data_IF_654960717705
#
_entry.id   IF_654960717705
#
_cell.length_a   1.000
_cell.length_b   1.000
_cell.length_c   1.000
_cell.angle_alpha   90.00
_cell.angle_beta   90.00
_cell.angle_gamma   90.00
#
_symmetry.space_group_name_H-M   'P 1'
#
loop_
_entity.id
_entity.type
_entity.pdbx_description
1 polymer ?
#
# COMPACT_ATOMS: atom_id res chain seq x y z
N UNK A 1 62.28 37.58 25.27
CA UNK A 1 62.22 38.49 23.80
C UNK A 1 62.37 36.79 22.70
N UNK A 2 61.27 36.46 22.00
CA UNK A 2 61.84 36.26 20.92
C UNK A 2 60.35 35.72 19.91
N UNK A 3 59.71 36.06 18.52
CA UNK A 3 58.55 36.08 18.52
C UNK A 3 57.78 35.06 18.23
N UNK A 4 56.10 35.29 17.70
CA UNK A 4 55.38 33.94 17.55
C UNK A 4 55.38 33.42 16.44
N UNK A 5 54.98 31.98 15.92
CA UNK A 5 54.51 31.90 14.46
C UNK A 5 52.91 32.27 14.77
N UNK A 6 52.57 32.72 13.32
CA UNK A 6 51.49 32.73 12.73
C UNK A 6 50.78 30.97 11.76
N UNK A 7 49.89 31.24 12.24
CA UNK A 7 49.01 29.84 11.90
C UNK A 7 47.83 30.62 10.88
N UNK A 8 48.60 30.59 9.61
CA UNK A 8 47.38 30.48 8.06
C UNK A 8 47.01 29.21 8.07
N UNK A 9 45.70 28.60 7.92
CA UNK A 9 44.99 27.47 7.81
C UNK A 9 43.98 27.77 6.09
N UNK A 10 44.33 27.22 5.38
CA UNK A 10 43.79 27.54 3.89
C UNK A 10 42.17 27.14 4.23
N UNK A 11 41.61 28.54 3.31
CA UNK A 11 40.24 28.57 2.79
C UNK A 11 40.15 27.99 1.68
N UNK A 12 39.73 26.64 1.64
CA UNK A 12 39.35 25.67 0.06
C UNK A 12 38.38 26.79 -0.77
N UNK A 13 38.55 27.31 -1.43
CA UNK A 13 37.90 28.29 -2.81
C UNK A 13 37.22 27.33 -3.59
N UNK A 14 36.11 26.45 -3.04
CA UNK A 14 35.31 26.02 -4.33
C UNK A 14 35.07 26.83 -5.49
N UNK A 15 35.49 26.92 -6.34
CA UNK A 15 35.24 27.77 -8.22
C UNK A 15 34.44 27.11 -8.25
N UNK A 16 32.71 27.89 -8.53
CA UNK A 16 31.78 27.27 -9.42
C UNK A 16 32.04 27.44 -10.57
N UNK A 17 32.92 28.03 -11.39
CA UNK A 17 32.68 28.82 -13.01
C UNK A 17 33.83 27.03 -13.40
N UNK A 18 34.45 26.99 -12.96
CA UNK A 18 35.32 25.68 -13.47
C UNK A 18 34.36 24.27 -13.83
N UNK A 19 33.52 23.85 -13.14
CA UNK A 19 32.85 23.21 -13.42
C UNK A 19 31.31 23.20 -14.56
N UNK A 20 30.99 24.51 -14.22
CA UNK A 20 29.83 25.12 -15.41
C UNK A 20 30.96 25.16 -16.96
N UNK A 21 32.27 25.21 -17.36
CA UNK A 21 32.77 25.53 -18.09
C UNK A 21 33.27 24.26 -18.74
N UNK A 22 33.11 22.94 -17.75
CA UNK A 22 32.97 21.31 -18.15
C UNK A 22 32.00 21.06 -18.85
N UNK A 23 30.84 21.14 -17.83
CA UNK A 23 29.84 20.74 -18.50
C UNK A 23 29.69 21.85 -20.05
N UNK A 24 29.14 22.92 -20.47
CA UNK A 24 29.41 23.35 -21.10
C UNK A 24 30.43 22.66 -22.68
N UNK A 25 31.56 22.38 -21.98
CA UNK A 25 32.68 21.66 -23.14
C UNK A 25 31.91 19.84 -23.78
N UNK A 26 30.68 19.59 -22.63
CA UNK A 26 30.27 18.50 -22.54
C UNK A 26 29.23 18.43 -23.82
N UNK A 27 28.21 19.26 -23.80
CA UNK A 27 27.55 19.80 -24.21
C UNK A 27 27.40 20.11 -25.73
N UNK A 28 28.75 21.08 -25.82
CA UNK A 28 29.33 21.20 -27.05
C UNK A 28 29.82 19.96 -27.81
N UNK A 29 30.82 19.28 -26.95
CA UNK A 29 31.54 17.84 -28.34
C UNK A 29 30.24 17.31 -28.47
N UNK A 30 28.96 17.05 -27.63
CA UNK A 30 27.99 15.97 -28.07
C UNK A 30 26.98 16.70 -29.09
N UNK A 31 27.29 18.00 -29.58
CA UNK A 31 26.96 18.75 -30.93
C UNK A 31 27.80 19.10 -31.50
N UNK A 32 28.91 18.80 -31.39
CA UNK A 32 29.84 18.77 -32.51
C UNK A 32 29.89 17.49 -33.20
N UNK A 33 29.69 16.25 -32.82
CA UNK A 33 29.86 14.98 -33.00
C UNK A 33 28.80 14.58 -34.08
N UNK A 34 27.27 15.53 -33.40
CA UNK A 34 26.38 15.55 -34.72
C UNK A 34 26.63 16.50 -35.74
N UNK A 35 27.25 15.61 -36.81
CA UNK A 35 27.64 16.64 -38.36
C UNK A 35 26.17 16.61 -39.12
N UNK A 36 24.71 17.95 -38.25
CA UNK A 36 24.02 17.97 -39.43
C UNK A 36 23.10 17.12 -39.58
N UNK A 37 23.33 15.39 -38.84
CA UNK A 37 21.61 15.20 -39.56
C UNK A 37 21.39 14.61 -37.63
N UNK A 38 20.18 14.89 -37.78
CA UNK A 38 19.06 14.13 -36.73
C UNK A 38 19.61 13.53 -35.84
N UNK A 39 20.45 13.29 -34.87
CA UNK A 39 20.55 12.26 -33.39
C UNK A 39 20.07 11.95 -32.88
N UNK A 40 19.82 10.45 -33.31
CA UNK A 40 18.39 9.54 -32.31
C UNK A 40 18.98 9.83 -31.03
N UNK A 41 17.93 11.03 -30.68
CA UNK A 41 17.99 10.87 -28.79
C UNK A 41 18.58 10.04 -28.62
N UNK A 42 19.10 9.78 -28.11
CA UNK A 42 20.06 8.28 -27.39
C UNK A 42 19.32 7.87 -25.83
N UNK A 43 18.11 8.49 -25.76
CA UNK A 43 17.18 7.92 -24.31
C UNK A 43 15.65 7.60 -24.84
N UNK A 44 15.30 6.43 -24.93
CA UNK A 44 13.73 6.18 -24.98
C UNK A 44 13.26 7.02 -23.93
N UNK A 45 12.27 7.60 -24.87
CA UNK A 45 11.75 9.36 -24.18
C UNK A 45 11.66 8.29 -22.22
N UNK A 46 12.42 9.39 -21.86
CA UNK A 46 12.33 9.00 -20.10
C UNK A 46 10.93 8.69 -19.77
N UNK A 47 9.97 9.73 -19.97
CA UNK A 47 8.52 9.80 -19.78
C UNK A 47 7.71 8.70 -20.15
N UNK A 48 8.08 7.59 -20.94
CA UNK A 48 7.56 6.80 -21.82
C UNK A 48 8.18 5.26 -21.09
N UNK A 49 9.19 5.47 -21.06
CA UNK A 49 9.97 3.96 -19.91
C UNK A 49 9.25 4.22 -18.60
N UNK A 50 8.90 5.88 -18.03
CA UNK A 50 8.82 6.16 -16.23
C UNK A 50 7.00 5.45 -16.52
N UNK A 51 6.17 5.94 -17.41
CA UNK A 51 5.15 5.62 -17.29
C UNK A 51 4.74 4.24 -17.82
N UNK A 52 5.66 3.38 -18.86
CA UNK A 52 5.63 1.80 -18.72
C UNK A 52 5.85 1.59 -17.40
N UNK A 53 7.00 1.61 -16.78
CA UNK A 53 7.40 1.22 -15.46
C UNK A 53 6.15 1.16 -14.32
N UNK A 54 5.74 2.43 -14.27
CA UNK A 54 4.21 2.80 -13.60
C UNK A 54 2.54 1.72 -13.71
N UNK A 55 3.34 2.02 -15.16
CA UNK A 55 1.60 0.72 -15.29
C UNK A 55 1.67 -1.11 -15.03
N UNK A 56 3.06 -1.22 -15.23
CA UNK A 56 3.95 -2.07 -14.77
C UNK A 56 3.57 -2.95 -12.95
N UNK A 57 3.60 -1.46 -12.73
CA UNK A 57 3.71 -1.54 -10.66
C UNK A 57 1.67 -1.72 -10.56
N UNK A 58 0.99 -0.70 -11.41
CA UNK A 58 -0.48 -1.08 -10.80
C UNK A 58 -0.86 -1.87 -11.82
N UNK A 59 -0.59 -2.73 -12.41
CA UNK A 59 -1.11 -4.42 -13.22
C UNK A 59 -0.77 -5.36 -12.26
N UNK A 60 0.49 -4.81 -11.25
CA UNK A 60 0.97 -6.39 -10.18
C UNK A 60 0.37 -6.05 -9.19
N UNK A 61 0.30 -4.59 -8.68
CA UNK A 61 -0.95 -4.05 -7.55
C UNK A 61 -2.27 -4.87 -7.62
N UNK A 62 -2.72 -4.31 -9.25
CA UNK A 62 -4.67 -5.04 -9.13
C UNK A 62 -4.26 -6.25 -9.33
N UNK A 63 -2.86 -7.55 -9.41
CA UNK A 63 -3.06 -8.50 -9.76
C UNK A 63 -3.58 -9.25 -8.03
N UNK A 64 -2.30 -8.61 -7.31
CA UNK A 64 -2.43 -9.10 -5.58
C UNK A 64 -3.65 -8.62 -5.45
N UNK A 65 -4.43 -7.40 -5.29
CA UNK A 65 -5.87 -6.73 -4.57
C UNK A 65 -6.44 -7.80 -5.44
N UNK A 66 -6.65 -8.13 -6.30
CA UNK A 66 -7.93 -8.80 -6.64
C UNK A 66 -7.59 -10.06 -6.13
N UNK A 67 -6.82 -10.72 -5.86
CA UNK A 67 -6.58 -12.02 -5.37
C UNK A 67 -6.68 -11.98 -3.81
N UNK A 68 -6.32 -11.26 -3.42
CA UNK A 68 -6.60 -10.81 -1.54
C UNK A 68 -8.18 -11.11 -1.64
N UNK A 69 -8.74 -9.83 -2.42
CA UNK A 69 -10.21 -9.82 -1.73
C UNK A 69 -10.81 -10.89 -2.81
N UNK A 70 -10.54 -11.88 -3.63
CA UNK A 70 -11.41 -13.22 -3.75
C UNK A 70 -10.72 -13.88 -2.80
N UNK A 71 -9.73 -14.10 -1.96
CA UNK A 71 -9.78 -15.09 -0.88
C UNK A 71 -10.45 -14.78 0.07
N UNK A 72 -10.36 -13.34 0.68
CA UNK A 72 -10.91 -12.94 1.77
C UNK A 72 -12.79 -13.14 1.44
N UNK A 73 -13.44 -13.01 0.10
CA UNK A 73 -14.61 -13.51 -0.02
C UNK A 73 -15.03 -14.83 0.32
N UNK A 74 -13.47 -15.70 0.14
CA UNK A 74 -14.05 -17.15 -0.09
C UNK A 74 -14.15 -17.38 1.63
N UNK A 75 -12.99 -16.97 2.18
CA UNK A 75 -13.12 -17.17 3.71
C UNK A 75 -14.12 -16.73 4.74
N UNK A 76 -14.45 -15.47 3.89
CA UNK A 76 -15.98 -14.96 4.38
C UNK A 76 -17.38 -16.09 4.39
N UNK A 77 -17.10 -16.48 3.11
CA UNK A 77 -18.16 -17.39 2.87
C UNK A 77 -18.47 -18.16 3.55
N UNK A 78 -17.04 -19.18 3.72
CA UNK A 78 -17.17 -20.60 4.11
C UNK A 78 -17.05 -20.62 5.69
N UNK A 79 -17.14 -19.63 6.26
CA UNK A 79 -17.15 -19.23 8.02
C UNK A 79 -18.93 -19.11 8.15
N UNK A 80 -19.02 -17.58 6.97
CA UNK A 80 -20.44 -17.73 7.38
C UNK A 80 -21.64 -18.93 7.00
N UNK A 81 -21.19 -19.80 6.12
CA UNK A 81 -22.23 -21.03 5.74
C UNK A 81 -21.83 -22.16 7.24
N UNK A 82 -20.87 -22.02 7.63
CA UNK A 82 -20.37 -23.11 8.59
C UNK A 82 -21.18 -22.75 10.21
N UNK A 83 -20.76 -20.90 10.72
CA UNK A 83 -21.27 -20.85 12.25
C UNK A 83 -22.41 -19.67 12.01
N UNK A 84 -22.67 -18.97 11.34
CA UNK A 84 -23.52 -17.67 11.08
C UNK A 84 -24.85 -18.17 10.60
N UNK A 85 -25.13 -19.30 10.60
CA UNK A 85 -26.37 -20.00 9.72
C UNK A 85 -27.03 -19.74 10.67
N UNK A 86 -28.60 -19.32 10.14
CA UNK A 86 -29.64 -19.28 11.64
C UNK A 86 -29.16 -17.64 12.76
N UNK A 87 -27.80 -17.25 12.75
CA UNK A 87 -27.41 -16.17 13.60
C UNK A 87 -27.45 -14.89 12.79
N UNK A 88 -27.55 -13.52 13.97
CA UNK A 88 -28.22 -12.36 13.58
C UNK A 88 -26.46 -11.87 13.76
N UNK A 89 -25.48 -12.12 13.38
CA UNK A 89 -24.20 -11.55 13.41
C UNK A 89 -24.16 -10.34 12.44
N UNK A 90 -24.94 -10.73 11.34
CA UNK A 90 -24.84 -9.31 10.22
C UNK A 90 -25.26 -8.43 10.87
N UNK A 91 -25.80 -8.17 11.61
CA UNK A 91 -26.88 -6.87 11.92
C UNK A 91 -25.76 -6.09 12.96
N UNK A 92 -24.66 -6.46 13.32
CA UNK A 92 -23.48 -5.48 13.83
C UNK A 92 -22.16 -5.39 12.82
N UNK A 93 -21.76 -6.51 11.63
CA UNK A 93 -20.71 -6.54 11.50
C UNK A 93 -20.20 -5.19 11.06
N UNK A 94 -21.39 -4.37 9.96
CA UNK A 94 -20.66 -3.09 9.22
C UNK A 94 -20.17 -2.30 10.38
N UNK A 95 -20.88 -2.41 11.58
CA UNK A 95 -20.56 -0.82 12.48
C UNK A 95 -19.65 -1.61 13.33
N UNK A 96 -18.59 -3.07 13.48
CA UNK A 96 -17.77 -3.10 14.17
C UNK A 96 -16.46 -2.86 13.60
N UNK A 97 -16.14 -2.72 12.24
CA UNK A 97 -15.10 -2.39 11.57
C UNK A 97 -14.07 -1.77 11.93
N UNK A 98 -12.78 -1.67 12.63
CA UNK A 98 -12.15 -0.73 13.07
C UNK A 98 -11.30 0.29 12.27
N UNK A 99 -11.80 -0.10 10.92
CA UNK A 99 -11.62 1.27 9.88
C UNK A 99 -12.68 2.11 9.63
N UNK A 100 -14.15 2.09 10.38
CA UNK A 100 -14.87 3.07 9.83
C UNK A 100 -14.96 4.04 10.20
N UNK A 101 -14.05 4.40 11.57
CA UNK A 101 -13.35 5.96 11.61
C UNK A 101 -12.57 6.51 10.70
N UNK A 102 -12.52 5.89 9.97
CA UNK A 102 -11.69 6.72 8.12
C UNK A 102 -13.09 7.02 7.36
N UNK A 103 -12.80 8.13 6.98
CA UNK A 103 -13.89 8.65 5.72
C UNK A 103 -13.22 8.20 4.41
N UNK A 104 -12.92 6.69 4.40
CA UNK A 104 -12.31 6.51 3.22
C UNK A 104 -13.29 6.97 1.68
N UNK A 105 -13.22 7.31 0.69
CA UNK A 105 -13.65 7.14 -0.33
C UNK A 105 -15.15 5.79 -0.17
N UNK A 106 -16.10 6.75 -0.26
CA UNK A 106 -16.93 4.70 -0.38
C UNK A 106 -17.10 4.83 -1.89
N UNK A 107 -17.83 3.62 -2.64
CA UNK A 107 -18.20 3.03 -3.61
C UNK A 107 -18.99 3.88 -4.92
N UNK A 108 -19.02 4.11 -6.16
CA UNK A 108 -18.97 4.96 -7.05
C UNK A 108 -18.50 5.90 -7.32
N UNK A 109 -19.11 7.23 -7.97
CA UNK A 109 -18.75 8.21 -8.49
C UNK A 109 -17.54 8.42 -7.46
N UNK A 110 -17.55 8.78 -5.65
CA UNK A 110 -16.38 9.38 -5.38
C UNK A 110 -15.45 8.99 -5.37
N UNK A 111 -14.93 7.64 -5.42
CA UNK A 111 -13.51 6.89 -5.42
C UNK A 111 -13.36 7.20 -7.09
N UNK A 112 -14.22 7.40 -7.91
CA UNK A 112 -13.75 7.79 -9.35
C UNK A 112 -13.17 9.31 -9.28
N UNK A 113 -13.98 10.32 -8.32
CA UNK A 113 -13.35 11.58 -8.34
C UNK A 113 -12.10 11.87 -7.15
N UNK A 114 -11.61 10.48 -6.53
CA UNK A 114 -11.04 11.15 -5.82
C UNK A 114 -9.26 10.62 -6.82
N UNK A 115 -8.41 11.70 -6.32
CA UNK A 115 -7.64 11.96 -6.70
C UNK A 115 -6.35 11.07 -6.56
N UNK A 116 -5.79 10.80 -7.51
CA UNK A 116 -4.21 9.60 -7.26
C UNK A 116 -3.61 9.20 -6.14
N UNK A 117 -3.14 10.39 -5.24
CA UNK A 117 -2.48 10.67 -4.28
C UNK A 117 -3.22 10.16 -2.89
N UNK A 118 -4.33 10.85 -2.59
CA UNK A 118 -5.29 9.81 -2.18
C UNK A 118 -5.93 8.58 -2.05
N UNK A 119 -5.86 8.41 -3.48
CA UNK A 119 -6.04 6.39 -3.66
C UNK A 119 -5.30 5.94 -2.83
N UNK A 120 -3.82 6.16 -3.41
CA UNK A 120 -2.67 5.69 -2.76
C UNK A 120 -2.22 5.47 -1.63
N UNK A 121 -2.89 6.59 -0.64
CA UNK A 121 -2.67 7.18 0.18
C UNK A 121 -4.36 5.93 1.43
N UNK A 122 -5.16 5.47 0.83
CA UNK A 122 -6.01 5.33 1.72
C UNK A 122 -5.76 3.91 1.62
N UNK A 123 -5.11 2.98 0.17
CA UNK A 123 -4.72 2.08 -0.20
C UNK A 123 -3.42 1.54 1.05
N UNK A 124 -2.75 2.50 1.46
CA UNK A 124 -1.83 2.24 2.32
C UNK A 124 -2.07 2.14 3.56
N UNK A 125 -3.16 2.66 4.18
CA UNK A 125 -3.97 3.33 5.82
C UNK A 125 -4.78 1.88 5.65
N UNK A 126 -5.53 1.48 4.49
CA UNK A 126 -6.19 0.16 4.72
C UNK A 126 -5.47 -1.00 5.00
N UNK A 127 -4.54 -1.20 4.11
CA UNK A 127 -3.40 -2.49 4.44
C UNK A 127 -2.46 -2.69 6.02
N UNK A 128 -1.89 -1.58 5.97
CA UNK A 128 -1.52 -1.09 7.71
C UNK A 128 -2.35 -1.73 8.94
N UNK A 129 -3.41 -0.89 8.90
CA UNK A 129 -4.87 -1.12 9.46
C UNK A 129 -4.90 -2.85 9.97
N UNK A 130 -4.61 -3.27 8.77
CA UNK A 130 -5.21 -4.87 8.50
C UNK A 130 -3.46 -6.03 9.16
N UNK A 131 -2.29 -4.94 8.71
CA UNK A 131 -1.29 -5.92 9.74
C UNK A 131 -1.21 -6.55 10.62
N UNK A 132 -1.92 -6.38 12.10
CA UNK A 132 -1.58 -6.58 13.29
C UNK A 132 -3.08 -7.41 13.19
N UNK A 133 -3.95 -7.32 12.97
CA UNK A 133 -5.24 -8.27 12.58
C UNK A 133 -4.61 -9.13 11.89
N UNK A 134 -4.11 -9.34 10.77
CA UNK A 134 -4.05 -10.68 9.76
C UNK A 134 -3.24 -11.45 10.41
N UNK A 135 -1.63 -10.66 11.40
CA UNK A 135 -0.70 -11.65 12.08
C UNK A 135 -1.48 -12.56 13.32
N UNK A 136 -2.27 -11.63 14.22
CA UNK A 136 -2.71 -12.62 15.03
C UNK A 136 -4.01 -13.66 14.59
N UNK A 137 -4.32 -13.25 13.31
CA UNK A 137 -5.72 -14.02 13.33
C UNK A 137 -5.26 -15.19 12.76
N UNK A 138 -4.05 -15.85 11.74
CA UNK A 138 -3.41 -17.06 11.42
C UNK A 138 -3.10 -17.63 12.43
N UNK A 139 -2.66 -18.01 13.65
CA UNK A 139 -2.73 -19.00 14.58
C UNK A 139 -3.70 -19.07 15.48
N UNK A 140 -4.83 -18.34 15.54
CA UNK A 140 -6.07 -18.48 16.07
C UNK A 140 -6.74 -19.44 15.68
N UNK A 141 -6.95 -19.39 14.14
CA UNK A 141 -8.21 -19.53 13.34
C UNK A 141 -7.13 -21.37 13.20
N UNK A 142 -5.67 -21.33 13.39
CA UNK A 142 -5.27 -22.74 13.04
C UNK A 142 -5.69 -23.65 14.19
N UNK A 143 -5.81 -23.40 15.25
CA UNK A 143 -6.39 -23.79 16.88
C UNK A 143 -8.03 -24.13 16.61
N UNK A 144 -8.81 -23.47 15.58
CA UNK A 144 -10.09 -23.97 15.59
C UNK A 144 -10.28 -25.21 15.38
N UNK A 145 -11.37 -26.04 15.57
CA UNK A 145 -11.67 -26.85 15.49
C UNK A 145 -13.00 -26.83 13.99
N UNK A 146 -12.68 -28.09 13.49
CA UNK A 146 -13.46 -27.94 12.04
C UNK A 146 -13.67 -26.79 11.28
N UNK A 147 -12.44 -25.87 11.19
CA UNK A 147 -12.24 -24.65 10.72
C UNK A 147 -11.61 -25.78 8.73
N UNK A 148 -11.83 -24.92 7.35
CA UNK A 148 -11.44 -25.62 6.81
C UNK A 148 -10.05 -25.56 6.70
N UNK A 149 -9.54 -26.37 5.74
CA UNK A 149 -8.24 -26.00 5.40
C UNK A 149 -8.04 -24.95 3.94
N UNK A 150 -9.21 -24.90 3.51
CA UNK A 150 -8.99 -23.35 2.50
C UNK A 150 -9.06 -22.02 3.06
N UNK A 151 -9.70 -22.03 4.26
CA UNK A 151 -9.85 -20.59 5.46
C UNK A 151 -8.77 -20.25 6.00
N UNK A 152 -7.67 -21.12 6.44
CA UNK A 152 -6.50 -21.12 6.88
C UNK A 152 -5.58 -20.99 5.93
N UNK A 153 -5.56 -21.19 4.58
CA UNK A 153 -5.03 -21.10 3.36
C UNK A 153 -4.47 -19.77 3.11
N UNK A 154 -5.76 -19.80 2.72
CA UNK A 154 -6.57 -18.20 2.34
C UNK A 154 -5.70 -17.26 3.62
N UNK A 155 -5.85 -17.25 4.64
CA UNK A 155 -5.91 -16.13 5.58
C UNK A 155 -3.92 -15.93 5.62
N UNK A 156 -3.17 -17.33 5.06
CA UNK A 156 -1.77 -17.17 4.94
C UNK A 156 -1.45 -16.78 4.00
N UNK A 157 -2.29 -16.74 2.82
CA UNK A 157 -2.04 -15.90 1.12
C UNK A 157 -2.00 -14.29 1.44
N UNK A 158 -3.24 -14.19 1.90
CA UNK A 158 -3.79 -12.83 2.32
C UNK A 158 -2.40 -11.85 3.03
N UNK A 159 -2.21 -12.26 4.01
CA UNK A 159 -0.96 -11.54 5.10
C UNK A 159 -0.24 -11.96 4.03
N UNK A 160 0.42 -12.44 3.39
CA UNK A 160 1.74 -12.19 2.58
C UNK A 160 1.78 -11.28 1.48
N UNK A 161 0.14 -11.53 0.40
CA UNK A 161 0.16 -10.92 -0.43
C UNK A 161 0.16 -9.45 -0.05
N UNK A 162 -0.35 -9.11 1.23
CA UNK A 162 -0.87 -7.37 1.66
C UNK A 162 0.44 -7.10 2.52
N UNK A 163 1.44 -7.92 2.59
CA UNK A 163 3.25 -7.04 2.71
C UNK A 163 3.95 -7.05 1.47
N UNK A 164 3.39 -8.17 0.68
CA UNK A 164 3.83 -7.73 -0.87
C UNK A 164 3.29 -6.35 -1.72
N UNK A 165 2.14 -6.29 -1.17
CA UNK A 165 1.30 -4.97 -1.94
C UNK A 165 1.95 -3.95 -1.52
N UNK A 166 1.99 -4.07 0.29
CA UNK A 166 2.40 -3.03 1.18
C UNK A 166 3.65 -2.27 -0.09
N UNK A 167 4.87 -3.37 0.02
CA UNK A 167 6.17 -3.14 -0.45
C UNK A 167 6.27 -2.59 -1.46
N UNK A 168 5.47 -2.71 -2.56
CA UNK A 168 5.23 -2.26 -4.13
C UNK A 168 5.14 -0.91 -3.96
N UNK A 169 4.35 -0.48 -3.32
CA UNK A 169 3.67 0.47 -3.14
C UNK A 169 4.33 1.21 -1.88
N UNK A 170 4.94 1.12 -1.10
CA UNK A 170 6.17 1.99 -0.35
C UNK A 170 7.34 2.46 -1.24
N UNK A 171 8.02 1.54 -2.30
CA UNK A 171 9.04 1.66 -2.54
C UNK A 171 9.01 2.63 -3.78
N UNK A 172 7.58 2.64 -4.66
CA UNK A 172 7.78 3.29 -5.33
C UNK A 172 6.54 4.62 -4.91
N UNK A 173 6.17 5.19 -4.03
CA UNK A 173 5.02 6.27 -3.33
C UNK A 173 5.96 6.31 -1.98
N UNK A 174 6.81 5.89 -1.60
CA UNK A 174 7.26 6.50 -0.51
C UNK A 174 7.28 7.80 0.44
N UNK A 175 7.10 9.03 -0.14
CA UNK A 175 6.60 10.37 -0.12
C UNK A 175 5.17 10.51 0.88
N UNK A 176 4.47 8.76 0.86
CA UNK A 176 2.67 9.25 1.17
C UNK A 176 3.33 8.18 2.32
N UNK A 177 4.01 7.81 2.68
CA UNK A 177 4.09 7.22 4.23
C UNK A 177 4.02 7.72 4.95
N UNK A 178 4.50 9.10 5.41
CA UNK A 178 4.84 10.14 6.38
C UNK A 178 3.10 10.39 6.34
N UNK A 179 2.08 11.10 5.43
CA UNK A 179 0.65 11.30 5.50
C UNK A 179 0.20 10.01 6.02
N UNK A 180 -0.05 8.80 5.58
CA UNK A 180 -0.61 7.38 6.23
C UNK A 180 -0.59 7.45 7.35
N UNK A 181 0.55 7.69 8.41
CA UNK A 181 1.05 7.26 9.45
C UNK A 181 0.33 8.43 10.59
N UNK A 182 0.69 9.21 10.05
CA UNK A 182 0.14 10.32 10.24
C UNK A 182 -1.77 10.74 10.54
N UNK A 183 -2.24 10.18 9.43
CA UNK A 183 -3.59 9.82 9.15
C UNK A 183 -4.24 9.05 10.42
N UNK A 184 -3.23 7.43 10.45
CA UNK A 184 -3.70 5.83 11.62
C UNK A 184 -3.30 7.07 12.84
N UNK A 185 -3.05 7.75 13.31
CA UNK A 185 -2.39 8.21 14.85
C UNK A 185 -3.64 8.68 14.84
N UNK A 186 -3.91 9.95 14.17
CA UNK A 186 -5.16 10.87 14.27
C UNK A 186 -6.61 10.12 14.52
N UNK A 187 -6.76 8.78 13.97
CA UNK A 187 -7.51 8.38 13.88
C UNK A 187 -7.65 7.14 15.79
N UNK A 188 -6.43 7.31 15.98
CA UNK A 188 -6.31 6.52 17.30
C UNK A 188 -6.79 4.80 17.21
N UNK A 189 -7.03 4.16 16.00
CA UNK A 189 -7.28 2.78 16.15
C UNK A 189 -6.53 2.06 17.37
N UNK A 190 -7.23 1.46 18.03
CA UNK A 190 -6.51 0.48 18.84
C UNK A 190 -6.59 -0.80 17.98
N UNK A 191 -5.21 -0.53 17.67
CA UNK A 191 -4.66 -1.40 17.38
C UNK A 191 -4.54 -2.98 18.62
N UNK A 192 -4.79 -2.90 19.65
CA UNK A 192 -4.89 -3.76 20.56
C UNK A 192 -6.28 -4.70 21.00
N UNK A 193 -7.18 -4.62 20.32
CA UNK A 193 -8.36 -4.91 19.48
C UNK A 193 -8.37 -6.42 19.72
N UNK A 194 -7.41 -7.25 18.65
CA UNK A 194 -7.10 -8.23 17.85
C UNK A 194 -5.43 -9.21 18.56
N UNK A 195 -5.22 -8.46 19.77
CA UNK A 195 -3.66 -8.80 19.86
C UNK A 195 -3.90 -10.53 20.90
N UNK A 196 -5.02 -10.47 21.35
CA UNK A 196 -5.41 -11.96 22.72
C UNK A 196 -7.15 -11.94 23.12
N UNK A 197 -7.52 -12.19 21.33
CA UNK A 197 -8.97 -12.55 21.54
C UNK A 197 -9.71 -14.02 22.71
N UNK A 198 -8.98 -13.88 23.81
CA UNK A 198 -9.21 -15.28 24.66
C UNK A 198 -11.18 -14.91 25.32
N UNK A 199 -11.90 -15.37 24.37
CA UNK A 199 -13.12 -15.35 24.78
C UNK A 199 -13.89 -16.64 25.54
N UNK A 200 -14.52 -16.11 27.08
CA UNK A 200 -14.69 -17.34 27.88
C UNK A 200 -16.20 -17.90 26.80
N UNK A 201 -16.86 -16.79 25.94
CA UNK A 201 -17.57 -17.76 25.64
C UNK A 201 -18.10 -17.89 24.28
N UNK A 202 -18.26 -19.18 23.36
CA UNK A 202 -17.73 -19.41 22.17
C UNK A 202 -18.85 -18.91 21.17
N UNK A 203 -20.06 -18.58 21.52
CA UNK A 203 -21.08 -17.65 20.39
C UNK A 203 -20.60 -16.23 20.21
N UNK A 204 -19.97 -15.13 21.55
CA UNK A 204 -19.31 -14.18 21.01
C UNK A 204 -18.32 -14.73 20.44
N UNK A 205 -16.94 -15.58 20.90
CA UNK A 205 -15.99 -15.90 19.67
C UNK A 205 -16.32 -16.10 18.66
N UNK A 206 -17.29 -16.37 17.82
CA UNK A 206 -17.85 -16.82 16.69
C UNK A 206 -17.85 -15.48 16.02
N UNK A 207 -18.86 -14.88 16.65
CA UNK A 207 -19.40 -13.35 16.03
C UNK A 207 -18.56 -12.61 15.52
N UNK A 208 -17.34 -12.61 16.74
CA UNK A 208 -16.12 -11.57 16.20
C UNK A 208 -15.57 -12.05 15.35
N UNK A 209 -15.05 -12.59 15.04
CA UNK A 209 -14.63 -13.74 13.95
C UNK A 209 -15.30 -13.10 12.59
N UNK A 210 -16.46 -13.43 12.39
CA UNK A 210 -17.95 -13.19 11.54
C UNK A 210 -17.30 -11.55 11.33
N UNK A 211 -17.57 -10.96 12.24
CA UNK A 211 -17.39 -9.33 11.84
C UNK A 211 -15.86 -8.84 11.60
N UNK A 212 -14.71 -9.67 11.62
CA UNK A 212 -13.67 -9.57 11.29
C UNK A 212 -13.47 -10.24 10.18
N UNK A 213 -14.06 -11.33 9.30
CA UNK A 213 -13.94 -11.53 8.15
C UNK A 213 -14.38 -10.87 7.20
N UNK A 214 -15.77 -10.62 7.83
CA UNK A 214 -16.75 -9.29 6.93
C UNK A 214 -15.78 -7.76 6.63
N UNK A 215 -15.26 -7.29 7.72
CA UNK A 215 -14.57 -6.12 7.63
C UNK A 215 -13.39 -6.59 6.69
N UNK A 216 -12.60 -7.82 7.09
CA UNK A 216 -11.33 -7.63 5.75
C UNK A 216 -12.17 -7.86 4.34
N UNK A 217 -13.12 -8.59 3.82
CA UNK A 217 -13.78 -8.42 2.46
C UNK A 217 -14.37 -7.07 2.46
N UNK A 218 -14.72 -6.88 3.37
CA UNK A 218 -15.08 -4.99 2.51
C UNK A 218 -13.59 -4.10 2.36
N UNK A 219 -13.06 -4.34 3.38
CA UNK A 219 -11.41 -3.20 3.13
C UNK A 219 -10.60 -3.69 1.82
N UNK A 220 -10.83 -5.01 2.03
CA UNK A 220 -10.08 -5.79 0.44
C UNK A 220 -10.85 -4.78 -1.05
N UNK A 221 -12.21 -5.57 -0.67
CA UNK A 221 -12.88 -5.16 -1.83
C UNK A 221 -12.12 -3.31 -2.24
N UNK A 222 -12.41 -2.55 -1.05
CA UNK A 222 -12.23 -1.17 -1.15
C UNK A 222 -10.55 -1.00 -1.98
N UNK A 223 -10.02 -1.83 -1.12
CA UNK A 223 -8.53 -1.67 -1.79
C UNK A 223 -7.99 -2.31 -3.10
N UNK A 224 -9.19 -3.08 -3.65
CA UNK A 224 -8.88 -3.47 -5.06
C UNK A 224 -9.29 -2.45 -5.94
N UNK A 225 -10.14 -2.13 -5.54
CA UNK A 225 -11.69 -0.67 -6.21
C UNK A 225 -10.14 0.23 -6.92
N UNK A 226 -9.62 0.80 -5.81
CA UNK A 226 -8.46 1.87 -5.46
C UNK A 226 -7.59 1.40 -6.58
N UNK A 227 -7.11 0.63 -6.89
CA UNK A 227 -6.13 -0.02 -7.59
C UNK A 227 -6.37 -0.19 -9.01
N UNK A 228 -7.69 -0.66 -8.91
CA UNK A 228 -8.42 -0.78 -10.34
C UNK A 228 -8.40 0.59 -11.20
N UNK A 229 -8.82 1.54 -10.15
CA UNK A 229 -8.82 2.92 -10.59
C UNK A 229 -7.55 3.72 -10.96
N UNK A 230 -6.26 3.28 -10.16
CA UNK A 230 -5.22 3.63 -10.47
C UNK A 230 -4.46 3.47 -11.88
N UNK A 231 -4.67 1.65 -12.38
CA UNK A 231 -4.29 1.24 -13.37
C UNK A 231 -5.25 2.05 -14.16
N UNK A 232 -6.80 1.90 -14.41
CA UNK A 232 -7.29 2.50 -15.41
C UNK A 232 -7.00 3.77 -15.82
N UNK A 233 -6.74 4.59 -14.87
CA UNK A 233 -6.11 5.96 -15.08
C UNK A 233 -4.66 6.10 -15.60
N UNK A 234 -3.73 4.99 -15.37
CA UNK A 234 -2.54 5.14 -15.72
C UNK A 234 -2.13 4.51 -17.70
N UNK A 235 -3.35 3.60 -17.46
CA UNK A 235 -3.67 2.96 -19.06
C UNK A 235 -4.73 3.74 -19.89
N UNK A 236 -5.83 4.82 -19.27
CA UNK A 236 -6.41 6.08 -19.97
C UNK A 236 -7.76 4.95 -20.09
N UNK A 237 -7.77 3.95 -19.73
CA UNK A 237 -9.17 2.96 -20.11
C UNK A 237 -10.02 2.79 -19.22
N UNK A 238 -10.34 4.19 -18.01
CA UNK A 238 -11.24 4.16 -17.44
C UNK A 238 -12.89 4.81 -18.11
#
# INVERSE_FOLDING_TARGET
>A
MAPAPSFRGLQWTYNPVRGSCLLLLLVVSNLLLCQGKSCPSCSPDVFVSLQKSLTDVFVYALSLSHDIHNLSTIMFNEFDEKYAQGKLYHINATKSCHTNSFHTPEEGDKAQQTNNEDLIKWTLVLLYCWNNPLYYLVPEIQSMKNLSEAVVSSAEEIENMSEKLESLIETHFGKIIFPVLKTIHEARIPWSRYSSMKFSNEDRRISEYYNLFYCLRRDSHKVDMYINILECRTRKTC
#
